data_IF_224633861180
#
_entry.id   IF_224633861180
#
_cell.length_a   1.000
_cell.length_b   1.000
_cell.length_c   1.000
_cell.angle_alpha   90.00
_cell.angle_beta   90.00
_cell.angle_gamma   90.00
#
_symmetry.space_group_name_H-M   'P 1'
#
loop_
_entity.id
_entity.type
_entity.pdbx_description
1 polymer ?
#
# COMPACT_ATOMS: atom_id res chain seq x y z
N UNK A 1 4.21 45.18 32.23
CA UNK A 1 4.60 46.62 31.84
C UNK A 1 4.74 46.51 30.52
N UNK A 2 3.46 46.31 29.43
CA UNK A 2 3.43 47.31 28.95
C UNK A 2 3.83 48.19 28.24
N UNK A 3 4.06 48.89 26.59
CA UNK A 3 4.56 49.59 25.63
C UNK A 3 4.32 51.04 25.83
N UNK A 4 4.74 51.58 24.59
CA UNK A 4 4.46 53.08 24.10
C UNK A 4 5.91 53.90 24.83
N UNK A 5 6.32 54.06 23.29
CA UNK A 5 5.56 55.01 22.01
C UNK A 5 7.19 55.71 21.20
N UNK A 6 6.28 55.87 20.23
CA UNK A 6 7.00 56.47 18.66
C UNK A 6 7.21 57.63 18.92
N UNK A 7 8.70 58.08 17.73
CA UNK A 7 9.18 59.29 16.60
C UNK A 7 8.80 60.23 17.31
N UNK A 8 9.94 60.96 16.22
CA UNK A 8 10.03 62.10 15.71
C UNK A 8 11.14 62.34 14.53
N UNK A 9 10.76 63.33 13.53
CA UNK A 9 11.11 62.90 12.37
C UNK A 9 12.57 63.97 12.17
N UNK A 10 13.24 63.79 11.31
CA UNK A 10 13.64 64.48 10.06
C UNK A 10 15.38 65.26 10.01
N UNK A 11 16.22 64.64 9.28
CA UNK A 11 16.70 65.64 8.11
C UNK A 11 17.59 64.87 7.79
N UNK A 12 18.75 64.09 6.87
CA UNK A 12 17.92 64.74 5.32
C UNK A 12 19.56 65.53 4.75
N UNK A 13 20.47 64.24 4.07
CA UNK A 13 21.08 64.20 3.09
C UNK A 13 21.34 63.09 2.36
N UNK A 14 21.67 63.21 1.10
CA UNK A 14 21.09 62.84 0.05
C UNK A 14 22.76 63.12 -0.33
N UNK A 15 23.61 62.10 -0.48
CA UNK A 15 24.93 62.42 -1.73
C UNK A 15 24.79 61.71 -2.73
N UNK A 16 23.98 62.13 -3.34
CA UNK A 16 24.06 61.34 -4.77
C UNK A 16 25.54 61.30 -5.33
N UNK A 17 26.23 60.71 -5.59
CA UNK A 17 27.20 59.74 -6.26
C UNK A 17 26.22 59.95 -8.15
N UNK A 18 27.10 60.46 -8.91
CA UNK A 18 26.91 60.24 -10.12
C UNK A 18 27.22 58.69 -10.75
N UNK A 19 26.39 57.94 -10.91
CA UNK A 19 26.48 56.93 -11.46
C UNK A 19 27.00 56.77 -13.05
N UNK A 20 27.75 56.40 -13.45
CA UNK A 20 28.84 55.82 -14.19
C UNK A 20 27.71 55.33 -15.24
N UNK A 21 27.50 56.05 -16.24
CA UNK A 21 26.46 55.05 -17.05
C UNK A 21 27.90 53.91 -18.42
N UNK A 22 27.70 52.96 -17.74
CA UNK A 22 28.34 51.66 -18.69
C UNK A 22 27.45 51.53 -19.71
N UNK A 23 27.82 51.60 -20.63
CA UNK A 23 27.61 52.06 -21.94
C UNK A 23 27.06 50.08 -22.18
N UNK A 24 25.82 49.39 -22.60
CA UNK A 24 25.25 48.33 -22.38
C UNK A 24 26.44 47.55 -23.60
N UNK A 25 27.06 46.78 -23.47
CA UNK A 25 27.76 45.96 -24.80
C UNK A 25 26.88 45.11 -24.98
N UNK A 26 26.83 45.20 -26.35
CA UNK A 26 25.86 44.95 -27.41
C UNK A 26 26.03 43.43 -27.32
N UNK A 27 24.53 43.20 -26.90
CA UNK A 27 23.76 41.58 -26.68
C UNK A 27 24.24 41.44 -28.12
N UNK A 28 25.40 40.60 -29.19
CA UNK A 28 25.21 39.93 -29.62
C UNK A 28 23.95 38.43 -29.76
N UNK A 29 23.16 38.85 -30.73
CA UNK A 29 21.90 37.80 -30.58
C UNK A 29 22.82 36.40 -31.06
N UNK A 30 23.22 35.50 -30.36
CA UNK A 30 23.70 34.39 -30.12
C UNK A 30 22.49 33.61 -30.81
N UNK A 31 22.06 33.56 -32.16
CA UNK A 31 20.84 31.83 -32.45
C UNK A 31 21.61 31.01 -32.18
N UNK A 32 20.86 29.69 -31.68
CA UNK A 32 20.69 28.43 -31.45
C UNK A 32 20.28 27.85 -32.79
N UNK A 33 21.58 27.14 -33.32
CA UNK A 33 21.64 26.28 -34.52
C UNK A 33 21.72 24.71 -33.93
N UNK A 34 19.98 24.14 -33.91
CA UNK A 34 20.44 22.67 -34.03
C UNK A 34 21.01 22.24 -34.94
N UNK A 35 22.35 21.25 -34.80
CA UNK A 35 23.00 20.30 -35.29
C UNK A 35 22.68 19.07 -35.10
N UNK A 36 22.70 18.05 -36.21
CA UNK A 36 22.97 16.97 -35.81
C UNK A 36 24.02 15.65 -36.69
N UNK A 37 24.34 14.55 -35.85
CA UNK A 37 25.59 13.70 -36.16
C UNK A 37 24.77 12.40 -36.61
N UNK A 38 25.76 11.55 -37.24
CA UNK A 38 25.24 10.17 -37.94
C UNK A 38 24.52 9.14 -36.51
N UNK A 39 25.60 9.25 -35.06
CA UNK A 39 25.45 8.62 -34.31
C UNK A 39 25.56 9.25 -32.74
N UNK A 40 24.82 8.31 -32.14
CA UNK A 40 24.89 8.73 -30.50
C UNK A 40 25.95 8.88 -29.95
N UNK A 41 26.41 10.04 -29.24
CA UNK A 41 27.97 9.91 -28.81
C UNK A 41 27.73 10.31 -26.76
N UNK A 42 28.67 10.01 -26.67
CA UNK A 42 29.01 9.52 -25.39
C UNK A 42 29.73 10.84 -24.73
N UNK A 43 29.74 11.68 -23.87
CA UNK A 43 30.07 13.12 -23.61
C UNK A 43 31.62 12.49 -22.51
N UNK A 44 32.74 12.70 -22.80
CA UNK A 44 34.01 12.01 -22.14
C UNK A 44 33.89 13.12 -20.72
N UNK A 45 34.28 12.90 -19.46
CA UNK A 45 34.95 14.19 -18.57
C UNK A 45 33.51 14.24 -17.63
N UNK A 46 32.50 13.46 -17.22
CA UNK A 46 31.65 13.86 -16.45
C UNK A 46 32.08 14.12 -15.25
N UNK A 47 32.75 13.11 -15.21
CA UNK A 47 33.91 12.58 -13.26
C UNK A 47 34.21 13.96 -13.14
N UNK A 48 34.82 15.03 -13.68
CA UNK A 48 35.57 16.12 -12.96
C UNK A 48 34.14 17.57 -13.23
N UNK A 49 32.58 17.09 -13.62
CA UNK A 49 31.81 17.97 -13.76
C UNK A 49 30.22 17.97 -12.62
N UNK A 50 30.91 16.76 -11.84
CA UNK A 50 29.69 16.51 -10.51
C UNK A 50 28.83 17.48 -10.14
N UNK A 51 29.82 18.51 -9.93
CA UNK A 51 28.76 19.47 -9.06
C UNK A 51 28.20 20.04 -9.67
N UNK A 52 28.54 20.51 -11.27
CA UNK A 52 27.39 21.00 -12.22
C UNK A 52 26.60 20.09 -12.55
N UNK A 53 26.89 18.64 -12.65
CA UNK A 53 25.50 17.82 -12.75
C UNK A 53 24.62 17.79 -11.72
N UNK A 54 25.04 17.81 -10.28
CA UNK A 54 23.97 18.03 -9.62
C UNK A 54 23.77 19.55 -9.33
N UNK A 55 24.05 20.30 -9.80
CA UNK A 55 23.46 21.82 -10.17
C UNK A 55 21.76 21.91 -10.98
N UNK A 56 22.15 21.02 -12.00
CA UNK A 56 21.05 20.60 -13.42
C UNK A 56 19.97 19.54 -12.55
N UNK A 57 20.29 18.62 -11.99
CA UNK A 57 19.34 17.74 -11.53
C UNK A 57 18.66 18.68 -9.95
N UNK A 58 19.19 19.47 -9.05
CA UNK A 58 18.68 20.24 -8.08
C UNK A 58 17.79 20.83 -8.66
N UNK A 59 18.31 22.13 -10.07
CA UNK A 59 17.42 22.75 -10.65
C UNK A 59 15.79 22.54 -11.32
N UNK A 60 15.67 20.79 -11.43
CA UNK A 60 14.97 20.45 -12.05
C UNK A 60 14.25 19.21 -10.73
N UNK A 61 14.58 19.49 -9.27
CA UNK A 61 13.70 19.39 -8.00
C UNK A 61 13.94 17.88 -8.06
N UNK A 62 15.12 16.86 -8.72
CA UNK A 62 15.63 15.30 -8.78
C UNK A 62 16.57 15.47 -8.25
N UNK A 63 16.23 15.43 -6.53
CA UNK A 63 18.16 15.87 -5.79
C UNK A 63 18.70 14.21 -5.99
N UNK A 64 17.90 13.23 -5.85
CA UNK A 64 18.45 11.61 -6.23
C UNK A 64 19.23 11.60 -7.48
N UNK A 65 18.93 12.05 -8.32
CA UNK A 65 18.71 11.83 -10.26
C UNK A 65 17.97 11.89 -10.53
N UNK A 66 18.20 10.77 -11.74
CA UNK A 66 17.22 10.59 -12.46
C UNK A 66 17.63 10.44 -14.10
N UNK A 67 16.75 10.45 -14.57
CA UNK A 67 17.03 10.95 -16.19
C UNK A 67 16.14 11.77 -16.46
N UNK A 68 16.80 12.55 -17.34
CA UNK A 68 16.51 14.25 -18.16
C UNK A 68 16.79 14.17 -19.47
N UNK A 69 15.95 14.64 -20.53
CA UNK A 69 16.39 14.80 -21.95
C UNK A 69 16.69 16.61 -21.78
N UNK A 70 17.81 16.92 -21.91
CA UNK A 70 17.92 18.71 -22.07
C UNK A 70 18.13 19.07 -23.68
N UNK A 71 18.61 20.08 -23.55
CA UNK A 71 19.45 20.75 -24.76
C UNK A 71 21.02 21.33 -24.14
N UNK A 72 21.91 20.00 -25.17
CA UNK A 72 22.97 20.70 -24.97
C UNK A 72 23.86 21.85 -25.59
N UNK A 73 24.75 22.90 -25.51
CA UNK A 73 25.26 23.66 -25.69
C UNK A 73 26.54 23.28 -26.50
N UNK A 74 27.26 23.39 -27.61
CA UNK A 74 28.56 23.25 -27.86
C UNK A 74 29.40 23.97 -28.23
N UNK A 75 30.14 24.49 -27.25
CA UNK A 75 31.25 25.11 -27.52
C UNK A 75 32.71 24.83 -27.82
N UNK A 76 32.94 24.93 -28.98
CA UNK A 76 34.86 25.09 -29.37
C UNK A 76 35.73 25.88 -28.82
N UNK A 77 36.43 25.25 -28.44
CA UNK A 77 37.92 25.88 -27.30
C UNK A 77 39.12 25.70 -28.36
N UNK A 78 39.46 26.44 -29.66
CA UNK A 78 40.31 26.59 -30.18
C UNK A 78 41.55 26.83 -29.78
N UNK A 79 41.60 27.15 -28.78
CA UNK A 79 42.73 27.66 -27.82
C UNK A 79 42.91 27.09 -26.33
N UNK A 80 42.85 25.56 -26.12
CA UNK A 80 43.05 24.64 -25.33
C UNK A 80 43.83 23.92 -25.57
N UNK A 81 44.69 24.32 -24.58
CA UNK A 81 46.43 23.39 -24.53
C UNK A 81 47.15 22.25 -24.59
N UNK A 82 45.36 21.24 -24.53
CA UNK A 82 45.86 20.13 -24.81
C UNK A 82 45.13 19.53 -25.83
N UNK A 83 43.80 19.69 -26.69
CA UNK A 83 43.50 19.67 -27.63
C UNK A 83 42.83 20.84 -28.38
N UNK A 84 43.19 21.58 -29.52
CA UNK A 84 42.57 22.53 -30.22
C UNK A 84 41.43 22.51 -30.65
N UNK A 85 40.98 20.95 -31.01
CA UNK A 85 39.58 20.76 -31.27
C UNK A 85 38.57 20.55 -30.30
N UNK A 86 39.04 20.68 -28.68
CA UNK A 86 37.96 20.57 -27.83
C UNK A 86 37.11 20.93 -28.01
N UNK A 87 35.78 20.74 -27.47
CA UNK A 87 34.38 21.11 -27.82
C UNK A 87 33.89 20.54 -26.04
N UNK A 88 33.34 22.07 -25.56
CA UNK A 88 32.78 21.56 -24.51
C UNK A 88 31.41 21.30 -24.41
N UNK A 89 31.03 20.85 -23.57
CA UNK A 89 29.51 20.12 -23.43
C UNK A 89 28.67 21.05 -22.66
N UNK A 90 27.88 22.06 -22.51
CA UNK A 90 27.10 22.65 -21.73
C UNK A 90 25.51 22.82 -21.53
N UNK A 91 25.07 22.31 -20.34
CA UNK A 91 23.66 21.86 -20.35
C UNK A 91 23.04 22.66 -19.24
N UNK A 92 22.30 23.30 -19.63
CA UNK A 92 21.66 24.50 -18.55
C UNK A 92 22.47 25.52 -17.50
N UNK A 93 23.40 25.85 -18.29
CA UNK A 93 24.50 26.76 -17.89
C UNK A 93 25.72 25.83 -17.31
N UNK A 94 25.85 25.18 -17.12
CA UNK A 94 26.55 23.88 -16.26
C UNK A 94 27.19 22.81 -17.59
N UNK A 95 28.56 23.18 -17.52
CA UNK A 95 29.55 22.34 -17.86
C UNK A 95 29.39 20.75 -17.72
N UNK A 96 29.20 20.07 -18.43
CA UNK A 96 28.63 18.45 -17.99
C UNK A 96 30.32 17.36 -18.69
N UNK A 97 31.10 18.29 -19.45
CA UNK A 97 31.98 17.22 -19.87
C UNK A 97 32.88 18.00 -21.39
N UNK A 98 33.07 17.23 -22.07
CA UNK A 98 33.87 17.45 -23.68
C UNK A 98 33.41 16.47 -24.20
N UNK A 99 32.79 16.95 -25.48
CA UNK A 99 33.05 15.56 -26.61
C UNK A 99 34.37 14.97 -27.05
N UNK A 100 34.16 13.41 -26.58
CA UNK A 100 35.01 12.50 -26.86
C UNK A 100 36.27 12.89 -27.91
N UNK A 101 37.69 12.77 -27.88
CA UNK A 101 38.75 13.23 -28.83
C UNK A 101 38.41 12.02 -30.23
N UNK A 102 38.27 11.58 -29.98
CA UNK A 102 38.06 10.41 -31.72
C UNK A 102 36.72 11.26 -32.82
N UNK A 103 35.78 11.68 -31.61
CA UNK A 103 34.32 12.81 -32.89
C UNK A 103 34.96 14.43 -32.51
N UNK A 104 35.95 14.63 -31.55
CA UNK A 104 36.08 16.18 -31.70
C UNK A 104 36.69 16.80 -32.43
N UNK A 105 37.26 16.54 -33.82
CA UNK A 105 37.58 17.75 -34.89
C UNK A 105 36.52 17.26 -36.16
N UNK A 106 35.66 16.37 -36.15
CA UNK A 106 34.36 16.34 -36.89
C UNK A 106 33.34 17.15 -36.13
N UNK A 107 33.01 17.22 -34.93
CA UNK A 107 32.25 18.34 -34.45
C UNK A 107 32.63 19.45 -34.20
N UNK A 108 34.16 19.77 -33.96
CA UNK A 108 34.53 21.28 -34.31
C UNK A 108 34.20 21.79 -35.01
N UNK A 109 34.42 21.08 -36.78
CA UNK A 109 34.04 21.50 -37.84
C UNK A 109 32.80 21.99 -38.09
N UNK A 110 31.79 21.16 -37.84
CA UNK A 110 30.10 21.23 -37.69
C UNK A 110 29.99 22.58 -36.75
N UNK A 111 30.38 22.42 -35.53
CA UNK A 111 30.44 23.93 -35.11
C UNK A 111 31.35 25.35 -35.43
N UNK A 112 32.03 25.19 -35.94
CA UNK A 112 32.78 26.72 -36.78
C UNK A 112 31.49 26.46 -38.61
N UNK A 113 30.65 25.44 -38.60
CA UNK A 113 30.81 26.21 -40.45
C UNK A 113 29.09 26.44 -39.69
N UNK A 114 28.27 26.68 -38.91
CA UNK A 114 27.13 27.43 -38.47
C UNK A 114 27.31 28.93 -38.40
N UNK A 115 28.64 29.09 -38.78
CA UNK A 115 28.97 30.80 -38.40
C UNK A 115 28.79 31.73 -37.60
N UNK A 116 29.79 32.74 -37.60
CA UNK A 116 30.07 33.72 -36.12
C UNK A 116 28.64 34.06 -35.68
N UNK A 117 28.56 34.05 -34.31
CA UNK A 117 27.51 34.64 -33.55
C UNK A 117 26.32 33.53 -33.67
N UNK A 118 26.62 32.51 -33.55
CA UNK A 118 25.26 31.11 -33.67
C UNK A 118 26.30 30.22 -32.74
N UNK A 119 25.50 29.40 -31.71
CA UNK A 119 25.92 28.38 -30.96
C UNK A 119 25.51 26.88 -31.36
N UNK A 120 25.81 25.51 -31.93
CA UNK A 120 25.66 24.38 -31.91
C UNK A 120 24.38 24.01 -31.16
N UNK A 121 23.57 23.36 -31.26
CA UNK A 121 22.66 22.69 -29.82
C UNK A 121 22.53 21.57 -30.50
N UNK A 122 21.95 20.66 -29.61
CA UNK A 122 21.61 19.30 -29.48
C UNK A 122 21.02 18.69 -28.71
N UNK A 123 20.09 17.54 -28.71
CA UNK A 123 19.63 16.83 -27.69
C UNK A 123 20.53 16.16 -26.84
N UNK A 124 20.31 15.80 -25.87
CA UNK A 124 21.33 15.24 -24.57
C UNK A 124 20.31 14.76 -23.87
N UNK A 125 20.32 12.84 -24.19
CA UNK A 125 20.34 12.14 -22.64
C UNK A 125 21.14 12.12 -21.30
N UNK A 126 20.59 13.17 -20.13
CA UNK A 126 21.47 12.49 -18.70
C UNK A 126 20.90 11.83 -17.74
N UNK A 127 21.66 11.03 -17.99
CA UNK A 127 21.25 9.88 -16.24
C UNK A 127 22.31 10.61 -15.71
N UNK A 128 21.82 10.58 -13.70
CA UNK A 128 22.73 10.72 -13.10
C UNK A 128 21.94 10.17 -11.66
N UNK A 129 22.85 9.79 -10.64
CA UNK A 129 22.92 9.21 -9.75
C UNK A 129 23.46 10.11 -8.46
N UNK A 130 22.44 10.23 -7.57
CA UNK A 130 23.30 10.83 -6.41
C UNK A 130 23.45 9.78 -5.25
N UNK A 131 24.79 9.10 -4.99
CA UNK A 131 25.11 8.45 -3.47
C UNK A 131 25.66 9.01 -2.72
N UNK A 132 25.06 9.10 -1.82
CA UNK A 132 25.06 9.83 -0.88
C UNK A 132 25.68 10.86 -0.49
N UNK A 133 25.68 11.78 -1.92
CA UNK A 133 26.30 13.47 -1.90
C UNK A 133 27.01 13.51 -3.10
N UNK A 134 27.68 12.11 -4.00
CA UNK A 134 28.39 11.45 -4.65
C UNK A 134 27.50 11.60 -5.83
N UNK A 135 27.39 12.72 -6.78
CA UNK A 135 27.34 12.29 -8.16
C UNK A 135 27.74 11.67 -9.45
N UNK A 136 26.98 10.43 -9.90
CA UNK A 136 27.48 9.94 -10.97
C UNK A 136 26.90 10.34 -12.25
N UNK A 137 27.20 10.36 -13.39
CA UNK A 137 26.50 10.59 -15.00
C UNK A 137 27.00 9.86 -15.43
N UNK A 138 26.46 9.91 -16.82
CA UNK A 138 26.40 9.63 -18.28
C UNK A 138 25.58 10.48 -19.02
N UNK A 139 26.25 10.94 -19.73
CA UNK A 139 25.43 11.87 -21.13
C UNK A 139 25.89 11.78 -22.44
N UNK A 140 24.70 11.62 -23.10
CA UNK A 140 24.90 11.29 -24.48
C UNK A 140 24.10 12.39 -25.48
N UNK A 141 24.91 12.68 -26.18
CA UNK A 141 24.17 13.80 -27.14
C UNK A 141 23.84 12.25 -28.45
N UNK A 142 22.82 13.64 -29.12
CA UNK A 142 21.96 13.21 -30.44
C UNK A 142 21.29 11.90 -30.18
N UNK A 143 20.78 11.31 -28.97
CA UNK A 143 20.13 10.36 -28.78
C UNK A 143 18.49 10.74 -29.01
N UNK A 144 17.88 9.30 -30.07
CA UNK A 144 16.90 9.58 -30.80
C UNK A 144 15.94 9.74 -29.75
N UNK A 145 15.65 10.02 -28.65
CA UNK A 145 14.14 10.45 -27.85
C UNK A 145 13.13 9.22 -28.15
N UNK A 146 13.67 8.30 -28.84
CA UNK A 146 12.46 7.56 -29.03
C UNK A 146 11.96 6.42 -28.14
N UNK A 147 13.31 5.99 -27.07
CA UNK A 147 13.55 4.89 -26.38
C UNK A 147 13.12 4.58 -25.03
N UNK A 148 13.09 5.67 -24.65
CA UNK A 148 13.76 6.27 -23.09
C UNK A 148 12.75 7.23 -22.53
N UNK A 149 12.06 7.74 -21.24
CA UNK A 149 11.28 8.49 -20.81
C UNK A 149 12.00 9.17 -19.44
N UNK A 150 11.68 10.23 -19.13
CA UNK A 150 12.60 11.25 -17.94
C UNK A 150 12.19 10.30 -16.78
N UNK A 151 12.77 10.23 -15.98
CA UNK A 151 12.81 9.68 -14.73
C UNK A 151 12.91 10.49 -13.25
N UNK A 152 12.70 10.17 -12.16
CA UNK A 152 12.73 10.88 -10.90
C UNK A 152 12.80 10.15 -10.11
N UNK A 153 14.25 9.43 -9.70
CA UNK A 153 14.22 8.65 -8.90
C UNK A 153 13.98 9.00 -7.05
N UNK A 154 13.68 10.02 -6.98
CA UNK A 154 13.17 10.19 -5.22
C UNK A 154 11.65 10.08 -5.52
N UNK A 155 10.69 10.14 -6.54
CA UNK A 155 9.75 10.03 -6.88
C UNK A 155 9.16 8.27 -7.16
N UNK A 156 10.48 7.79 -7.59
CA UNK A 156 9.74 6.75 -7.60
C UNK A 156 9.90 5.91 -6.85
N UNK A 157 11.02 6.22 -5.96
CA UNK A 157 11.49 5.35 -4.43
C UNK A 157 9.99 5.56 -3.42
N UNK A 158 9.57 6.66 -3.83
CA UNK A 158 8.78 7.30 -2.96
C UNK A 158 7.40 6.62 -3.41
N UNK A 159 7.12 6.61 -3.97
CA UNK A 159 5.86 5.76 -5.46
C UNK A 159 6.09 3.99 -4.61
N UNK A 160 7.29 3.39 -5.21
CA UNK A 160 7.49 2.15 -4.63
C UNK A 160 7.65 1.49 -2.96
N UNK A 161 7.61 3.11 -1.89
CA UNK A 161 7.77 3.00 -1.13
C UNK A 161 6.49 2.89 -0.06
N UNK A 162 5.06 3.36 -0.74
CA UNK A 162 3.82 3.63 -0.54
C UNK A 162 3.10 2.46 -0.81
N UNK A 163 3.59 1.99 -2.38
CA UNK A 163 2.85 0.27 -2.78
C UNK A 163 3.53 -0.54 -1.77
N UNK A 164 4.85 -0.63 -1.49
CA UNK A 164 4.60 -1.88 -0.47
C UNK A 164 4.27 -1.90 1.08
N UNK A 165 4.14 -0.28 1.59
CA UNK A 165 3.57 -0.14 2.96
C UNK A 165 1.78 -0.34 2.36
N UNK A 166 0.89 -0.06 1.41
CA UNK A 166 -0.33 -0.55 1.10
C UNK A 166 -0.24 -2.05 1.37
N UNK A 167 0.69 -2.62 0.63
CA UNK A 167 0.47 -3.92 0.86
C UNK A 167 0.70 -4.71 1.52
N UNK A 168 1.67 -4.23 2.77
CA UNK A 168 1.93 -4.91 3.76
C UNK A 168 0.68 -4.69 4.77
N UNK A 169 -0.04 -3.19 5.21
CA UNK A 169 -1.42 -2.95 5.71
C UNK A 169 -2.35 -4.11 5.20
N UNK A 170 -2.75 -4.45 4.31
CA UNK A 170 -3.63 -4.94 3.44
C UNK A 170 -3.24 -6.61 3.70
N UNK A 171 -2.07 -7.14 4.28
CA UNK A 171 -1.89 -8.32 4.44
C UNK A 171 -2.34 -8.12 6.07
N UNK A 172 -1.57 -7.80 7.05
CA UNK A 172 -2.02 -7.37 8.08
C UNK A 172 -3.63 -7.53 8.80
N UNK A 173 -4.15 -6.76 7.82
CA UNK A 173 -5.83 -6.81 7.89
C UNK A 173 -6.39 -8.11 7.43
N UNK A 174 -5.83 -8.50 6.61
CA UNK A 174 -6.21 -9.96 6.02
C UNK A 174 -6.10 -11.07 7.23
N UNK A 175 -4.60 -11.08 7.45
CA UNK A 175 -4.14 -12.16 9.09
C UNK A 175 -4.86 -11.36 10.20
N UNK A 176 -5.77 -10.81 10.42
CA UNK A 176 -6.14 -10.17 11.64
C UNK A 176 -7.66 -10.74 11.31
N UNK A 177 -8.18 -10.76 10.23
CA UNK A 177 -9.75 -10.92 9.89
C UNK A 177 -10.00 -12.68 9.91
N UNK A 178 -8.80 -13.48 9.59
CA UNK A 178 -8.70 -14.82 9.78
C UNK A 178 -8.02 -15.13 10.84
N UNK A 179 -7.51 -14.39 11.63
CA UNK A 179 -7.35 -14.41 13.19
C UNK A 179 -8.30 -14.74 14.27
N UNK A 180 -9.61 -13.80 13.64
CA UNK A 180 -10.68 -13.39 15.12
C UNK A 180 -11.60 -14.59 14.25
N UNK A 181 -11.88 -14.58 12.86
CA UNK A 181 -12.65 -15.93 12.36
C UNK A 181 -12.39 -17.10 13.14
N UNK A 182 -11.21 -17.33 13.41
CA UNK A 182 -10.40 -18.55 13.93
C UNK A 182 -11.18 -18.66 15.52
N UNK A 183 -10.40 -17.43 16.02
CA UNK A 183 -11.27 -17.17 17.41
C UNK A 183 -12.52 -17.25 17.75
N UNK A 184 -13.43 -17.13 16.82
CA UNK A 184 -14.71 -17.18 16.67
C UNK A 184 -15.21 -18.43 17.05
N UNK A 185 -14.75 -19.03 15.72
CA UNK A 185 -15.05 -20.48 15.75
C UNK A 185 -14.51 -21.58 16.77
N UNK A 186 -13.53 -21.24 17.68
CA UNK A 186 -12.58 -21.47 18.46
C UNK A 186 -13.60 -21.39 20.09
N UNK A 187 -14.04 -20.15 20.18
CA UNK A 187 -15.34 -19.89 21.24
C UNK A 187 -16.04 -20.59 21.55
N UNK A 188 -16.54 -20.66 20.19
CA UNK A 188 -17.77 -21.59 19.61
C UNK A 188 -17.73 -23.13 20.48
N UNK A 189 -16.92 -23.47 19.55
CA UNK A 189 -16.21 -25.36 19.75
C UNK A 189 -16.40 -25.16 21.15
N UNK A 190 -15.21 -24.38 22.37
CA UNK A 190 -15.11 -24.54 23.34
C UNK A 190 -16.38 -24.55 24.33
N UNK A 191 -17.14 -23.50 23.71
CA UNK A 191 -19.00 -23.64 24.92
C UNK A 191 -19.77 -24.64 24.44
N UNK A 192 -19.82 -24.99 23.12
CA UNK A 192 -20.41 -26.16 22.50
C UNK A 192 -19.35 -27.34 23.23
N UNK A 193 -18.60 -27.62 24.13
CA UNK A 193 -17.96 -28.79 24.46
C UNK A 193 -18.63 -29.28 25.44
N UNK A 194 -18.78 -30.79 25.27
CA UNK A 194 -18.97 -32.05 26.03
C UNK A 194 -17.97 -33.10 26.48
N UNK A 195 -17.58 -33.23 27.59
CA UNK A 195 -16.28 -33.94 27.50
C UNK A 195 -15.44 -33.38 27.07
N UNK A 196 -15.28 -32.50 26.63
CA UNK A 196 -13.98 -32.33 25.85
C UNK A 196 -14.09 -32.67 24.08
N UNK A 197 -15.66 -32.61 23.88
CA UNK A 197 -15.56 -33.08 22.29
C UNK A 197 -16.82 -31.92 22.22
N UNK A 198 -16.95 -31.39 20.70
CA UNK A 198 -17.84 -30.69 20.49
C UNK A 198 -19.21 -31.41 20.60
N UNK A 199 -19.91 -30.89 20.83
CA UNK A 199 -21.43 -31.69 20.91
C UNK A 199 -21.87 -32.08 19.42
N UNK A 200 -22.03 -31.37 18.36
CA UNK A 200 -22.34 -31.81 17.16
C UNK A 200 -21.98 -33.33 16.22
N UNK A 201 -20.90 -33.46 17.39
CA UNK A 201 -19.75 -34.52 16.81
C UNK A 201 -19.99 -36.05 17.55
N UNK A 202 -21.40 -35.51 19.13
CA UNK A 202 -22.07 -36.57 19.44
C UNK A 202 -22.90 -37.15 19.19
N UNK A 203 -23.34 -36.97 17.97
CA UNK A 203 -24.55 -36.94 17.54
C UNK A 203 -24.43 -38.54 17.04
N UNK A 204 -23.81 -39.25 15.99
CA UNK A 204 -23.33 -40.71 16.27
C UNK A 204 -23.39 -41.61 17.35
N UNK A 205 -23.00 -40.85 18.14
CA UNK A 205 -22.62 -41.91 20.00
C UNK A 205 -23.96 -42.09 20.29
N UNK A 206 -24.86 -40.78 19.84
CA UNK A 206 -26.30 -40.73 20.88
C UNK A 206 -27.26 -41.49 19.86
N UNK A 207 -26.92 -41.75 18.13
CA UNK A 207 -27.90 -42.45 17.10
C UNK A 207 -27.53 -44.12 17.96
N UNK A 208 -26.27 -44.32 17.93
CA UNK A 208 -26.01 -45.60 18.68
C UNK A 208 -26.00 -45.83 19.79
N UNK A 209 -26.46 -45.51 20.56
CA UNK A 209 -27.08 -45.56 22.42
C UNK A 209 -28.44 -46.07 22.00
N UNK A 210 -29.14 -45.13 21.17
CA UNK A 210 -30.69 -45.07 21.10
C UNK A 210 -31.08 -46.51 19.89
N UNK A 211 -30.45 -47.20 19.36
CA UNK A 211 -30.19 -47.93 18.63
C UNK A 211 -29.73 -49.66 19.04
N UNK A 212 -28.90 -49.49 20.73
CA UNK A 212 -28.84 -50.30 21.85
C UNK A 212 -29.91 -50.66 22.28
N UNK A 213 -30.72 -49.57 22.43
CA UNK A 213 -32.27 -49.48 23.12
C UNK A 213 -31.26 -48.69 24.86
N UNK A 214 -30.45 -48.24 24.99
CA UNK A 214 -29.54 -47.72 25.97
C UNK A 214 -30.49 -46.44 26.14
N UNK A 215 -31.47 -46.30 26.48
CA UNK A 215 -32.29 -44.56 26.03
C UNK A 215 -32.00 -44.30 27.48
N UNK A 216 -31.59 -44.52 28.75
CA UNK A 216 -31.37 -43.66 30.10
C UNK A 216 -29.81 -43.05 29.59
N UNK A 217 -28.59 -43.79 29.02
CA UNK A 217 -27.45 -43.40 28.79
C UNK A 217 -27.71 -42.51 27.81
N UNK A 218 -28.59 -42.55 26.70
CA UNK A 218 -28.74 -41.10 25.26
C UNK A 218 -29.62 -39.85 26.15
N UNK A 219 -30.10 -40.25 26.98
CA UNK A 219 -30.69 -39.18 27.81
C UNK A 219 -29.66 -38.42 28.74
N UNK A 220 -28.97 -39.07 29.47
CA UNK A 220 -27.77 -38.38 29.90
C UNK A 220 -26.67 -37.71 29.34
N UNK A 221 -26.42 -38.28 27.90
CA UNK A 221 -25.24 -37.64 27.11
C UNK A 221 -26.58 -36.30 26.36
N UNK A 222 -27.17 -36.15 26.17
CA UNK A 222 -28.55 -35.68 25.53
C UNK A 222 -28.97 -33.99 26.37
N UNK A 223 -28.83 -34.41 27.71
CA UNK A 223 -28.78 -33.39 28.62
C UNK A 223 -27.73 -32.58 28.35
N UNK A 224 -26.78 -33.05 28.64
CA UNK A 224 -25.15 -32.24 28.51
C UNK A 224 -24.95 -31.45 27.23
N UNK A 225 -25.62 -32.40 26.06
CA UNK A 225 -25.57 -31.34 24.85
C UNK A 225 -26.36 -30.32 24.47
N UNK A 226 -27.25 -30.81 25.43
CA UNK A 226 -28.70 -29.26 25.31
C UNK A 226 -27.91 -27.84 26.08
N UNK A 227 -27.12 -28.38 27.38
CA UNK A 227 -26.70 -27.25 28.08
C UNK A 227 -25.25 -27.17 27.26
N UNK A 228 -24.68 -27.48 26.17
CA UNK A 228 -23.69 -27.29 25.69
C UNK A 228 -24.01 -26.54 24.37
N UNK A 229 -25.28 -26.45 24.00
CA UNK A 229 -25.99 -25.66 22.72
C UNK A 229 -26.25 -24.61 23.06
N UNK A 230 -26.74 -24.76 24.56
CA UNK A 230 -27.31 -23.29 24.95
C UNK A 230 -26.18 -22.28 25.44
N UNK A 231 -25.03 -22.91 26.00
CA UNK A 231 -24.07 -22.51 25.90
C UNK A 231 -23.20 -21.53 24.46
N UNK A 232 -22.96 -22.28 23.91
CA UNK A 232 -22.91 -22.08 22.13
C UNK A 232 -23.50 -20.46 21.92
N UNK A 233 -25.33 -21.28 22.20
CA UNK A 233 -26.01 -19.93 21.44
C UNK A 233 -25.95 -18.59 22.07
N UNK A 234 -25.77 -18.01 23.59
CA UNK A 234 -25.19 -17.34 23.90
C UNK A 234 -24.28 -16.13 23.51
N UNK A 235 -23.10 -17.44 23.35
CA UNK A 235 -21.89 -16.86 22.49
C UNK A 235 -21.99 -16.13 21.05
N UNK A 236 -22.75 -17.07 20.13
CA UNK A 236 -23.47 -16.61 18.84
C UNK A 236 -23.95 -16.05 18.79
N UNK A 237 -24.91 -15.62 19.70
CA UNK A 237 -26.33 -14.82 19.80
C UNK A 237 -27.42 -15.32 18.85
N UNK A 238 -27.33 -16.62 18.93
CA UNK A 238 -28.62 -17.42 17.95
C UNK A 238 -29.70 -18.10 19.02
N UNK A 239 -29.87 -18.24 18.85
CA UNK A 239 -31.17 -19.89 19.02
C UNK A 239 -30.13 -20.86 19.35
N UNK A 240 -30.51 -21.65 20.12
CA UNK A 240 -29.54 -22.77 20.88
C UNK A 240 -30.61 -23.97 19.29
N UNK A 241 -29.26 -24.93 19.14
CA UNK A 241 -29.88 -25.54 18.09
C UNK A 241 -31.01 -26.75 18.62
N UNK A 242 -32.05 -26.85 17.76
CA UNK A 242 -33.19 -27.67 18.48
C UNK A 242 -33.07 -29.23 18.39
N UNK A 243 -31.66 -29.41 18.05
CA UNK A 243 -31.81 -31.46 17.45
C UNK A 243 -31.23 -31.61 18.79
N UNK A 244 -30.75 -31.37 19.80
CA UNK A 244 -30.58 -32.20 21.20
C UNK A 244 -31.95 -32.32 21.70
N UNK A 245 -32.61 -31.00 22.04
CA UNK A 245 -34.26 -31.08 22.42
C UNK A 245 -35.17 -31.50 22.35
N UNK A 246 -34.79 -32.00 20.88
CA UNK A 246 -36.04 -32.52 19.82
C UNK A 246 -35.91 -34.06 20.04
N UNK A 247 -34.56 -34.38 20.16
CA UNK A 247 -33.87 -35.91 20.29
C UNK A 247 -34.35 -36.26 22.26
N UNK A 248 -33.93 -35.78 23.17
CA UNK A 248 -34.45 -35.78 24.42
C UNK A 248 -35.67 -35.83 24.44
N UNK A 249 -36.71 -35.69 23.68
CA UNK A 249 -37.87 -35.63 23.61
C UNK A 249 -38.37 -36.95 22.89
N UNK A 250 -37.78 -37.41 22.11
CA UNK A 250 -38.00 -39.31 21.64
C UNK A 250 -37.48 -40.10 22.32
N UNK A 251 -36.54 -39.57 23.47
CA UNK A 251 -35.77 -40.44 24.17
C UNK A 251 -37.04 -40.71 25.54
N UNK A 252 -36.63 -40.08 26.02
CA UNK A 252 -37.83 -39.39 27.15
C UNK A 252 -39.42 -40.21 26.69
N UNK A 253 -40.12 -40.27 25.58
CA UNK A 253 -41.05 -40.43 25.29
C UNK A 253 -41.39 -42.25 25.00
N UNK A 254 -39.70 -43.10 24.92
CA UNK A 254 -39.20 -44.42 25.07
C UNK A 254 -39.37 -44.81 26.50
N UNK A 255 -38.78 -44.40 27.55
CA UNK A 255 -38.87 -44.52 28.98
C UNK A 255 -40.36 -43.84 29.49
N UNK A 256 -41.42 -43.41 28.68
CA UNK A 256 -42.73 -43.05 29.53
C UNK A 256 -42.62 -42.17 30.60
N UNK A 257 -41.59 -41.12 30.31
CA UNK A 257 -41.36 -39.94 31.25
C UNK A 257 -41.65 -38.61 30.51
N UNK A 258 -43.17 -38.27 30.47
CA UNK A 258 -43.61 -37.81 29.91
C UNK A 258 -43.90 -35.83 30.39
N UNK A 259 -43.60 -35.97 31.69
CA UNK A 259 -43.44 -34.34 32.61
C UNK A 259 -41.93 -34.07 32.06
N UNK A 260 -41.30 -34.71 32.48
CA UNK A 260 -39.52 -34.38 31.76
C UNK A 260 -39.61 -34.30 30.21
N UNK A 261 -40.39 -34.75 29.30
CA UNK A 261 -40.14 -34.40 27.90
C UNK A 261 -40.36 -32.88 28.03
N UNK A 262 -41.78 -31.98 28.69
CA UNK A 262 -42.14 -31.67 28.84
C UNK A 262 -41.13 -30.31 29.03
N UNK A 263 -41.08 -30.34 30.30
CA UNK A 263 -40.21 -29.44 30.75
C UNK A 263 -38.45 -28.85 30.41
N UNK A 264 -38.34 -30.50 29.59
CA UNK A 264 -37.48 -29.90 28.40
C UNK A 264 -37.41 -29.24 27.06
N UNK A 265 -38.94 -29.29 26.87
CA UNK A 265 -39.28 -28.62 25.05
C UNK A 265 -39.62 -26.77 25.69
N UNK A 266 -40.30 -27.28 26.98
CA UNK A 266 -39.79 -25.75 27.97
C UNK A 266 -38.80 -24.96 28.23
N UNK A 267 -37.79 -25.25 28.65
CA UNK A 267 -36.86 -25.06 28.72
C UNK A 267 -35.75 -24.88 27.33
N UNK A 268 -36.07 -25.17 26.49
CA UNK A 268 -35.82 -25.10 24.65
C UNK A 268 -36.58 -23.65 24.73
N UNK A 269 -37.89 -23.62 24.32
CA UNK A 269 -38.56 -22.03 24.14
C UNK A 269 -38.25 -21.35 25.01
N UNK A 270 -37.96 -21.19 26.16
CA UNK A 270 -37.54 -20.30 27.39
C UNK A 270 -35.77 -19.85 26.98
N UNK A 271 -35.18 -20.54 26.18
CA UNK A 271 -33.76 -20.15 26.08
C UNK A 271 -33.81 -19.63 24.84
N UNK A 272 -34.77 -20.03 23.49
CA UNK A 272 -34.96 -19.16 22.39
C UNK A 272 -35.07 -17.34 22.72
N UNK A 273 -35.76 -17.42 24.08
CA UNK A 273 -35.86 -15.82 24.50
C UNK A 273 -37.22 -14.97 23.62
N UNK A 274 -36.51 -14.17 23.03
CA UNK A 274 -37.59 -13.06 22.30
C UNK A 274 -38.00 -13.60 20.69
N UNK A 275 -36.64 -14.55 20.57
CA UNK A 275 -36.40 -15.42 19.07
C UNK A 275 -37.87 -16.58 18.99
N UNK A 276 -38.03 -16.48 18.10
CA UNK A 276 -38.68 -17.81 17.37
C UNK A 276 -38.33 -18.99 17.34
N UNK A 277 -38.90 -19.92 18.14
CA UNK A 277 -38.52 -21.19 18.54
C UNK A 277 -38.96 -21.82 17.17
N UNK A 278 -38.44 -22.86 16.81
CA UNK A 278 -38.95 -23.77 15.59
C UNK A 278 -39.78 -24.34 15.64
N UNK A 279 -40.69 -24.12 14.60
CA UNK A 279 -42.24 -24.79 14.28
C UNK A 279 -42.23 -26.68 15.06
N UNK A 280 -41.17 -27.41 14.54
CA UNK A 280 -41.04 -28.62 15.08
C UNK A 280 -40.86 -28.97 16.72
N UNK A 281 -40.43 -28.05 17.09
CA UNK A 281 -40.07 -27.91 18.63
C UNK A 281 -41.73 -27.95 19.01
N UNK A 282 -42.24 -26.42 18.55
CA UNK A 282 -43.43 -26.62 19.19
C UNK A 282 -44.81 -27.41 19.10
N UNK A 283 -44.49 -27.97 17.60
CA UNK A 283 -45.39 -28.92 17.12
C UNK A 283 -45.27 -30.22 18.35
N UNK A 284 -44.00 -30.27 19.00
CA UNK A 284 -43.73 -31.49 19.94
C UNK A 284 -44.41 -30.83 21.28
N UNK A 285 -44.17 -29.75 21.50
CA UNK A 285 -44.67 -29.25 23.14
C UNK A 285 -45.96 -29.21 22.98
N UNK A 286 -46.78 -28.60 21.84
CA UNK A 286 -48.47 -29.13 21.74
C UNK A 286 -48.78 -30.68 22.03
N UNK A 287 -47.90 -31.71 21.60
CA UNK A 287 -48.64 -32.78 21.85
C UNK A 287 -47.96 -33.41 23.24
N UNK A 288 -46.60 -32.71 23.71
CA UNK A 288 -46.48 -33.35 25.22
C UNK A 288 -47.23 -32.97 26.36
N UNK A 289 -47.75 -31.71 26.21
CA UNK A 289 -48.65 -31.10 27.25
C UNK A 289 -50.12 -32.00 26.79
N UNK A 290 -50.29 -32.19 26.20
CA UNK A 290 -51.36 -33.43 25.96
C UNK A 290 -51.51 -34.92 26.74
N UNK A 291 -49.87 -35.08 26.86
CA UNK A 291 -49.52 -36.57 27.15
C UNK A 291 -49.02 -36.21 28.52
N UNK A 292 -48.83 -35.47 29.09
CA UNK A 292 -48.58 -35.30 30.91
C UNK A 292 -49.88 -34.79 31.39
N UNK A 293 -50.75 -34.03 30.73
CA UNK A 293 -51.72 -34.04 31.23
C UNK A 293 -53.28 -35.00 31.42
N UNK A 294 -52.70 -36.89 30.24
CA UNK A 294 -53.23 -37.90 30.32
C UNK A 294 -52.66 -38.48 31.39
N UNK A 295 -51.09 -38.90 31.75
CA UNK A 295 -50.26 -39.50 32.87
C UNK A 295 -50.67 -38.51 34.18
N UNK A 296 -50.62 -37.51 34.72
CA UNK A 296 -51.35 -37.04 35.98
C UNK A 296 -52.93 -37.73 36.19
N UNK A 297 -53.85 -37.63 34.89
CA UNK A 297 -55.06 -37.95 34.88
C UNK A 297 -55.49 -39.78 35.49
N UNK A 298 -53.88 -40.33 34.58
CA UNK A 298 -54.35 -41.99 35.24
C UNK A 298 -53.57 -42.14 36.59
N UNK A 299 -53.18 -41.28 37.05
CA UNK A 299 -52.46 -41.48 38.76
C UNK A 299 -53.50 -41.57 39.85
#
# INVERSE_FOLDING_TARGET
MAGFFSRLFSSGRTDAEPATRIAPTAATNEREIAVSFHEDLEVSGEAYHRDGIGRIFRSLGRAEGGVTMQTAHLIPEPENKYDRTAVRVIVMGEQVGHVPQEASAAIFRICAGIGRGNVATVLARIWARNDEGTWRARVTLMFSGERETEKDYAAERLEAEAYYAEREAERERKTADRAAREAEKEARRTAGAVDGQYWPLLKPSIAELKRQKRFEEARDLLEQCIDAAERESVIVGSTPDPWPSEQISVVLRRLKEYSQELAYLERYVAACGDRDAPESVMARLSRSRLSAERDQAGK
#
